data_IF_533424486989
#
_entry.id   IF_533424486989
#
_cell.length_a   1.000
_cell.length_b   1.000
_cell.length_c   1.000
_cell.angle_alpha   90.00
_cell.angle_beta   90.00
_cell.angle_gamma   90.00
#
_symmetry.space_group_name_H-M   'P 1'
#
loop_
_entity.id
_entity.type
_entity.pdbx_description
1 polymer ?
#
# COMPACT_ATOMS: atom_id res chain seq x y z
N UNK A 1 -8.15 13.24 -7.44
CA UNK A 1 -7.56 12.58 -8.12
C UNK A 1 -6.23 12.41 -7.61
N UNK A 2 -6.33 11.07 -6.70
CA UNK A 2 -5.06 10.63 -5.82
C UNK A 2 -3.51 9.89 -7.41
N UNK A 3 -2.36 11.10 -7.06
CA UNK A 3 -1.39 10.59 -8.20
C UNK A 3 -0.89 9.12 -7.15
N UNK A 4 -0.57 8.25 -7.37
CA UNK A 4 -0.24 7.08 -7.11
C UNK A 4 1.16 7.03 -7.76
N UNK A 5 2.23 7.37 -7.04
CA UNK A 5 3.91 6.75 -8.10
C UNK A 5 4.27 5.93 -7.08
N UNK A 6 5.56 4.95 -7.55
CA UNK A 6 6.42 3.92 -7.52
C UNK A 6 8.06 4.02 -8.18
N UNK A 7 8.72 3.64 -7.76
CA UNK A 7 10.38 3.53 -8.26
C UNK A 7 10.10 1.88 -8.99
N UNK A 8 10.07 1.92 -10.62
CA UNK A 8 10.15 0.75 -10.93
C UNK A 8 11.06 -0.19 -10.79
N UNK A 9 12.37 -0.49 -10.37
CA UNK A 9 12.64 -1.44 -9.79
C UNK A 9 12.46 -1.74 -8.52
N UNK A 10 11.64 -1.32 -7.64
CA UNK A 10 10.94 -1.28 -6.57
C UNK A 10 9.58 -2.13 -6.22
N UNK A 11 8.86 -1.51 -7.60
CA UNK A 11 7.79 -2.36 -8.22
C UNK A 11 8.10 -3.90 -8.59
N UNK A 12 9.11 -3.83 -9.08
CA UNK A 12 9.41 -5.52 -9.34
C UNK A 12 9.84 -6.22 -8.73
N UNK A 13 10.93 -5.28 -7.78
CA UNK A 13 11.07 -6.44 -6.49
C UNK A 13 10.00 -6.34 -5.45
N UNK A 14 9.22 -5.88 -5.61
CA UNK A 14 7.97 -6.08 -4.39
C UNK A 14 6.82 -7.04 -5.38
N UNK A 15 6.83 -7.13 -6.35
CA UNK A 15 5.96 -8.88 -7.47
C UNK A 15 6.99 -9.58 -7.06
N UNK A 16 8.19 -9.93 -7.44
CA UNK A 16 8.71 -10.85 -7.40
C UNK A 16 8.81 -11.83 -5.61
N UNK A 17 8.85 -10.81 -4.97
CA UNK A 17 8.65 -11.32 -3.63
C UNK A 17 7.58 -11.39 -3.10
N UNK A 18 6.10 -11.01 -3.16
CA UNK A 18 5.52 -10.70 -2.86
C UNK A 18 3.89 -11.22 -3.83
N UNK A 19 4.43 -11.34 -4.84
CA UNK A 19 3.12 -11.73 -6.29
C UNK A 19 1.92 -10.93 -6.25
N UNK A 20 2.04 -8.89 -5.88
CA UNK A 20 1.31 -8.37 -5.66
C UNK A 20 1.66 -6.94 -6.25
N UNK A 21 1.40 -6.76 -7.57
CA UNK A 21 1.50 -5.58 -8.15
C UNK A 21 1.39 -3.99 -7.55
N UNK A 22 1.93 -2.89 -7.55
CA UNK A 22 1.69 -1.64 -7.27
C UNK A 22 0.48 -0.93 -8.44
N UNK A 23 0.86 -1.61 -9.64
CA UNK A 23 -0.01 -0.88 -10.14
C UNK A 23 -1.49 -1.36 -10.36
N UNK A 24 -1.97 -2.11 -9.39
CA UNK A 24 -3.14 -2.88 -9.10
C UNK A 24 -3.84 -1.68 -8.60
N UNK A 25 -2.98 -0.85 -7.22
CA UNK A 25 -3.55 -0.10 -6.73
C UNK A 25 -4.17 1.12 -7.06
N UNK A 26 -5.53 1.57 -6.72
CA UNK A 26 -6.18 2.31 -6.96
C UNK A 26 -6.87 3.55 -5.97
N UNK A 27 -7.18 4.79 -6.05
CA UNK A 27 -7.65 5.81 -5.45
C UNK A 27 -8.66 5.16 -4.55
N UNK A 28 -9.66 3.95 -4.84
CA UNK A 28 -10.57 3.64 -3.74
C UNK A 28 -10.35 2.49 -3.08
N UNK A 29 -9.13 2.03 -3.30
CA UNK A 29 -8.63 1.13 -2.27
C UNK A 29 -7.39 1.88 -0.63
N UNK A 30 -7.29 3.02 -1.29
CA UNK A 30 -6.97 3.97 -0.18
C UNK A 30 -8.05 4.92 0.56
N UNK A 31 -9.31 5.42 -0.47
CA UNK A 31 -10.34 5.84 0.43
C UNK A 31 -10.91 4.62 1.43
N UNK A 32 -10.93 3.17 1.49
CA UNK A 32 -11.44 2.02 2.15
C UNK A 32 -11.15 1.68 2.80
N UNK A 33 -9.63 1.91 2.81
CA UNK A 33 -8.30 1.54 3.89
C UNK A 33 -8.50 2.14 5.04
N UNK A 34 -7.54 1.34 5.98
CA UNK A 34 -7.60 2.29 7.03
C UNK A 34 -6.08 2.18 7.09
N UNK A 35 -5.84 3.51 7.62
CA UNK A 35 -4.01 4.18 7.37
C UNK A 35 -3.85 4.35 8.62
N UNK A 36 -2.44 3.81 8.96
CA UNK A 36 -2.02 3.95 10.33
C UNK A 36 -0.42 4.35 10.10
N UNK A 37 -0.03 4.99 11.11
CA UNK A 37 1.73 5.19 11.40
C UNK A 37 2.61 3.93 10.97
N UNK A 38 3.19 4.51 10.55
CA UNK A 38 4.41 2.97 10.05
C UNK A 38 5.68 3.96 10.25
N UNK A 39 7.08 2.54 10.68
CA UNK A 39 8.34 3.46 10.76
C UNK A 39 8.62 4.26 9.92
N UNK A 40 9.88 5.32 10.30
CA UNK A 40 10.50 6.03 9.45
C UNK A 40 9.95 7.07 8.43
N UNK A 41 8.68 7.54 9.41
CA UNK A 41 7.62 8.95 8.62
C UNK A 41 6.72 8.57 7.61
N UNK A 42 6.79 7.02 7.65
CA UNK A 42 6.12 6.21 6.58
C UNK A 42 4.52 6.29 7.31
N UNK A 43 3.26 5.99 6.03
CA UNK A 43 2.14 5.31 6.34
C UNK A 43 1.82 4.35 5.95
N UNK A 44 1.04 3.33 6.48
CA UNK A 44 0.32 1.98 6.14
C UNK A 44 -1.09 1.76 5.40
N UNK A 45 -1.56 1.92 4.68
CA UNK A 45 -2.86 1.45 4.57
C UNK A 45 -3.04 -0.18 4.55
N UNK A 46 -4.39 -0.53 5.07
CA UNK A 46 -4.59 -1.78 5.73
C UNK A 46 -6.00 -1.83 4.87
N UNK A 47 -6.17 -2.44 3.85
CA UNK A 47 -7.69 -2.37 3.54
C UNK A 47 -7.60 -4.19 2.36
N UNK A 48 -9.07 -4.18 2.08
CA UNK A 48 -9.70 -5.16 1.57
C UNK A 48 -9.06 -4.91 0.00
N UNK A 49 -8.66 -5.95 -0.81
CA UNK A 49 -8.51 -6.43 -2.09
C UNK A 49 -9.37 -7.57 -2.81
N UNK A 50 -9.45 -8.07 -4.15
CA UNK A 50 -9.79 -9.88 -4.56
C UNK A 50 -9.34 -10.44 -3.69
N UNK A 51 -7.69 -10.47 -3.47
CA UNK A 51 -6.71 -11.50 -3.09
C UNK A 51 -6.93 -11.23 -1.45
N UNK A 52 -7.79 -10.91 -0.53
CA UNK A 52 -7.45 -10.84 0.58
C UNK A 52 -6.97 -9.17 1.00
N UNK A 53 -6.85 -9.21 2.21
CA UNK A 53 -6.13 -8.25 3.42
C UNK A 53 -4.88 -7.70 2.83
N UNK A 54 -5.08 -6.40 2.16
CA UNK A 54 -3.26 -6.07 2.09
C UNK A 54 -3.13 -4.83 3.05
N UNK A 55 -1.90 -5.32 3.15
CA UNK A 55 -1.00 -3.93 3.31
C UNK A 55 0.25 -3.40 2.55
N UNK A 56 -0.27 -1.72 2.43
CA UNK A 56 0.20 -0.81 1.56
C UNK A 56 1.22 -0.05 2.52
N UNK A 57 2.57 -0.17 2.28
CA UNK A 57 3.24 0.94 2.91
C UNK A 57 3.66 2.11 1.73
N UNK A 58 3.52 3.42 2.54
CA UNK A 58 3.73 4.43 1.30
C UNK A 58 4.40 5.85 2.10
N UNK A 59 4.84 6.99 1.64
CA UNK A 59 4.54 8.31 1.95
C UNK A 59 3.95 9.10 1.01
N UNK A 60 2.90 10.19 1.73
CA UNK A 60 2.84 11.09 0.83
C UNK A 60 3.57 12.14 0.25
N UNK A 61 3.16 12.57 -0.91
CA UNK A 61 4.21 13.63 -2.37
C UNK A 61 3.01 14.67 -1.90
N UNK A 62 3.02 15.68 -1.08
CA UNK A 62 2.15 16.80 -0.46
C UNK A 62 0.66 16.11 -0.32
N UNK A 63 -0.29 17.30 -1.01
CA UNK A 63 -1.39 16.78 -0.66
C UNK A 63 -2.30 16.07 -1.42
N UNK A 64 -1.74 15.35 -2.70
CA UNK A 64 -2.13 14.72 -3.81
C UNK A 64 -1.66 13.89 -4.07
N UNK A 65 -0.61 13.39 -3.91
CA UNK A 65 0.12 11.62 -4.37
C UNK A 65 0.44 11.50 -3.17
N UNK A 66 0.74 9.79 -3.52
CA UNK A 66 1.19 8.84 -2.65
C UNK A 66 2.71 8.18 -3.53
N UNK A 67 3.65 8.22 -2.75
CA UNK A 67 4.96 7.24 -3.13
C UNK A 67 4.62 5.72 -2.66
N UNK A 68 4.09 4.76 -3.46
CA UNK A 68 4.99 3.42 -2.85
C UNK A 68 5.70 2.91 -2.90
N UNK A 69 6.02 1.84 -1.29
CA UNK A 69 6.85 1.37 -1.17
C UNK A 69 6.82 -0.09 -1.37
N UNK A 70 5.87 -0.59 -0.62
CA UNK A 70 5.48 -1.83 -0.73
C UNK A 70 4.53 -2.21 -0.18
N UNK A 71 4.05 -3.67 -0.51
CA UNK A 71 2.34 -4.08 -1.16
C UNK A 71 2.38 -5.26 -0.44
N UNK A 72 1.59 -6.15 0.23
CA UNK A 72 1.94 -7.40 1.01
C UNK A 72 0.44 -8.10 1.60
N UNK A 73 0.08 -9.22 1.42
CA UNK A 73 -0.71 -9.58 2.42
C UNK A 73 -0.25 -9.07 3.34
N UNK A 74 -1.61 -8.69 4.21
CA UNK A 74 -1.83 -8.53 5.88
C UNK A 74 -1.15 -9.01 6.59
N UNK A 75 -0.52 -9.41 7.67
CA UNK A 75 -0.11 -10.20 8.71
C UNK A 75 -1.71 -10.54 9.37
N UNK A 76 -1.59 -11.56 10.32
CA UNK A 76 -2.93 -11.67 11.20
C UNK A 76 -2.79 -10.70 12.02
N UNK A 77 -1.81 -10.50 12.63
CA UNK A 77 -2.04 -8.66 14.01
C UNK A 77 -2.61 -7.58 13.10
N UNK A 78 -2.24 -7.60 11.42
CA UNK A 78 -2.69 -6.18 11.13
C UNK A 78 -4.15 -6.36 10.47
N UNK A 79 -4.67 -7.38 10.31
CA UNK A 79 -6.10 -8.16 9.93
C UNK A 79 -7.00 -8.14 11.27
N UNK A 80 -6.85 -8.58 12.78
CA UNK A 80 -7.28 -8.14 13.59
C UNK A 80 -7.31 -6.91 13.85
N UNK A 81 -7.09 -5.53 12.88
CA UNK A 81 -6.86 -4.39 13.66
C UNK A 81 -7.86 -3.62 12.78
N UNK A 82 -8.48 -4.35 11.58
CA UNK A 82 -10.03 -3.76 10.52
C UNK A 82 -11.15 -4.71 11.44
#
# INVERSE_FOLDING_TARGET
MLMIVWDEPKRKANLAKHGLDFADLTEDFFLSALVIPAKDQRQMAIGAMADGTIAVVFVTLGEEGVSVISMRHASRKERNIL
#
